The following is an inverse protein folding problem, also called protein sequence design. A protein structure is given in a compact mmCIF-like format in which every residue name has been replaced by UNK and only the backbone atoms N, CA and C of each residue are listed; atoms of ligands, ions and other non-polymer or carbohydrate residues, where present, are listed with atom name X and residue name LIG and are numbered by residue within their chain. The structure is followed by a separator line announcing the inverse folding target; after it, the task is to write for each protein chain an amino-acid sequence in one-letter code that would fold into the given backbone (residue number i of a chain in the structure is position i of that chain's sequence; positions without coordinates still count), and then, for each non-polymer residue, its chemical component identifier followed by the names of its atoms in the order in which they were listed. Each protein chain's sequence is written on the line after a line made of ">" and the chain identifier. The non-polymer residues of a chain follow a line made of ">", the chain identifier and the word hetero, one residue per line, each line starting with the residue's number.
data_IF_988226927935
#
_entry.id   IF_988226927935
#
_cell.length_a   1.000
_cell.length_b   1.000
_cell.length_c   1.000
_cell.angle_alpha   90.00
_cell.angle_beta   90.00
_cell.angle_gamma   90.00
#
_symmetry.space_group_name_H-M   'P 1'
#
loop_
_entity.id
_entity.type
_entity.pdbx_description
1 polymer ?
#
# COMPACT_ATOMS: atom_id res chain seq x y z
N UNK A 1 -7.63 5.95 -9.87
CA UNK A 1 -7.64 5.38 -10.78
C UNK A 1 -9.03 4.72 -11.85
N UNK A 2 -8.36 5.08 -12.92
CA UNK A 2 -10.06 5.18 -13.77
C UNK A 2 -10.41 3.35 -13.39
N UNK A 3 -11.82 3.20 -13.32
CA UNK A 3 -12.50 1.91 -13.11
C UNK A 3 -12.23 0.92 -13.85
N UNK A 4 -11.91 0.81 -15.34
CA UNK A 4 -11.22 -0.13 -15.98
C UNK A 4 -10.08 -0.19 -15.89
N UNK A 5 -8.54 0.16 -15.35
CA UNK A 5 -7.70 -0.04 -14.77
C UNK A 5 -7.64 -1.19 -13.31
N UNK A 6 -8.59 -1.34 -12.91
CA UNK A 6 -9.10 -1.80 -10.94
C UNK A 6 -8.60 -3.68 -11.98
N UNK A 7 -8.28 -3.89 -10.57
CA UNK A 7 -8.07 -5.79 -10.82
C UNK A 7 -9.75 -6.07 -10.60
N UNK A 8 -9.78 -6.82 -10.98
CA UNK A 8 -11.40 -7.62 -10.86
C UNK A 8 -11.53 -7.54 -9.65
N UNK A 9 -13.15 -7.93 -8.91
CA UNK A 9 -13.40 -8.59 -8.09
C UNK A 9 -12.73 -8.27 -6.56
N UNK A 10 -12.34 -6.86 -6.48
CA UNK A 10 -11.58 -6.02 -5.65
C UNK A 10 -12.18 -5.01 -5.07
N UNK A 11 -12.08 -5.12 -3.72
CA UNK A 11 -12.73 -3.15 -3.05
C UNK A 11 -12.04 -2.35 -2.88
N UNK A 12 -12.16 -1.07 -3.32
CA UNK A 12 -11.19 -0.44 -3.50
C UNK A 12 -11.89 0.71 -2.06
N UNK A 13 -10.70 1.20 -1.41
CA UNK A 13 -11.14 1.99 -0.24
C UNK A 13 -10.26 3.36 -0.44
N UNK A 14 -10.66 3.93 -0.80
CA UNK A 14 -10.18 5.82 -0.97
C UNK A 14 -9.60 6.08 0.83
N UNK A 15 -8.82 6.21 1.23
CA UNK A 15 -8.15 7.24 2.53
C UNK A 15 -7.61 7.98 2.11
N UNK A 16 -8.21 9.44 3.06
CA UNK A 16 -7.07 10.55 2.79
C UNK A 16 -7.50 11.16 3.67
N UNK A 17 -7.05 12.62 4.34
CA UNK A 17 -7.28 13.21 5.66
C UNK A 17 -8.21 14.26 4.99
N UNK A 18 -8.32 14.79 3.83
CA UNK A 18 -8.87 15.38 3.03
C UNK A 18 -10.60 15.01 2.16
N UNK A 19 -11.90 15.30 2.71
CA UNK A 19 -12.70 14.76 1.58
C UNK A 19 -12.80 15.14 0.27
N UNK A 20 -12.19 16.18 -0.04
CA UNK A 20 -11.96 17.05 -1.39
C UNK A 20 -11.15 15.92 -2.12
N UNK A 21 -9.83 16.05 -1.50
CA UNK A 21 -9.18 15.09 -2.37
C UNK A 21 -9.47 13.39 -3.18
N UNK A 22 -10.16 13.17 -2.24
CA UNK A 22 -11.39 12.14 -2.59
C UNK A 22 -11.84 11.76 -3.38
N UNK A 23 -12.47 13.06 -3.33
CA UNK A 23 -13.84 13.59 -4.41
C UNK A 23 -13.29 14.66 -5.87
N UNK A 24 -11.76 14.57 -6.30
CA UNK A 24 -11.15 14.47 -7.31
C UNK A 24 -10.74 13.61 -7.73
N UNK A 25 -10.71 12.14 -7.24
CA UNK A 25 -10.38 10.92 -8.09
C UNK A 25 -11.63 10.80 -8.71
N UNK A 26 -11.35 10.33 -10.10
CA UNK A 26 -12.18 9.98 -11.63
C UNK A 26 -13.48 9.25 -10.63
N UNK A 27 -14.54 9.32 -11.36
CA UNK A 27 -15.85 8.50 -10.71
C UNK A 27 -15.87 6.92 -10.46
N UNK A 28 -16.00 5.91 -9.77
CA UNK A 28 -15.47 4.85 -9.82
C UNK A 28 -13.84 4.33 -9.25
N UNK A 29 -13.47 5.42 -8.75
CA UNK A 29 -11.71 5.19 -8.49
C UNK A 29 -11.90 4.00 -7.09
N UNK A 30 -13.04 4.67 -6.22
CA UNK A 30 -13.26 4.13 -4.63
C UNK A 30 -14.70 3.74 -4.88
N UNK A 31 -14.94 2.20 -4.11
CA UNK A 31 -16.29 1.43 -3.99
C UNK A 31 -16.41 1.99 -2.83
N UNK A 32 -15.57 2.74 -1.60
CA UNK A 32 -16.03 3.22 -0.29
C UNK A 32 -14.63 4.50 -0.15
N UNK A 33 -15.02 5.17 0.56
CA UNK A 33 -14.66 6.46 0.84
C UNK A 33 -13.89 6.72 2.59
N UNK A 34 -13.11 6.82 3.00
CA UNK A 34 -13.24 7.25 4.34
C UNK A 34 -11.60 8.16 4.39
N UNK A 35 -12.69 9.05 5.21
CA UNK A 35 -11.78 10.79 5.70
C UNK A 35 -11.28 10.49 6.89
N UNK A 36 -10.17 10.51 7.02
CA UNK A 36 -9.23 9.81 8.38
C UNK A 36 -7.65 10.56 8.04
N UNK A 37 -7.10 10.70 9.52
CA UNK A 37 -6.06 10.82 9.65
C UNK A 37 -4.89 9.60 9.75
N UNK A 38 -4.38 8.90 8.56
CA UNK A 38 -3.66 7.59 8.97
C UNK A 38 -2.87 7.65 10.02
N UNK A 39 -2.20 9.49 10.88
CA UNK A 39 -1.69 8.90 11.96
C UNK A 39 -2.03 8.46 13.03
N UNK A 40 -3.80 8.92 13.34
CA UNK A 40 -4.45 8.61 14.19
C UNK A 40 -5.12 7.28 14.60
N UNK A 41 -5.05 7.00 15.57
CA UNK A 41 -6.00 5.65 15.42
C UNK A 41 -7.38 5.70 14.86
N UNK A 42 -8.00 4.47 14.15
CA UNK A 42 -9.11 4.18 13.71
C UNK A 42 -10.05 3.01 14.11
N UNK A 43 -10.76 2.73 14.90
CA UNK A 43 -11.14 1.40 14.63
C UNK A 43 -11.79 1.01 13.79
N UNK A 44 -12.38 1.93 12.42
CA UNK A 44 -13.26 1.30 11.32
C UNK A 44 -11.48 0.76 10.18
N UNK A 45 -10.88 1.37 10.78
CA UNK A 45 -9.41 0.95 9.60
C UNK A 45 -9.27 -0.79 10.27
N UNK A 46 -9.23 -1.12 11.27
CA UNK A 46 -8.43 -2.23 12.04
C UNK A 46 -8.90 -3.44 11.26
N UNK A 47 -8.14 -4.17 10.51
CA UNK A 47 -7.92 -5.36 10.03
C UNK A 47 -8.82 -5.40 8.62
N UNK A 48 -9.32 -3.87 8.14
CA UNK A 48 -10.30 -4.48 7.06
C UNK A 48 -9.26 -4.46 6.03
N UNK A 49 -8.00 -4.03 5.73
CA UNK A 49 -7.29 -4.29 4.04
C UNK A 49 -6.65 -5.74 4.27
N UNK A 50 -6.61 -6.43 3.16
CA UNK A 50 -5.58 -7.80 2.59
C UNK A 50 -3.95 -6.60 2.06
N UNK A 51 -4.74 -5.82 1.53
CA UNK A 51 -3.79 -4.68 0.70
C UNK A 51 -3.61 -3.46 1.46
N UNK A 52 -2.84 -3.18 1.63
CA UNK A 52 -2.22 -1.09 1.84
C UNK A 52 -1.52 -1.08 1.01
N UNK A 53 -1.65 0.50 -0.18
CA UNK A 53 -1.15 1.09 -1.39
C UNK A 53 -0.55 2.48 -0.79
N UNK A 54 0.36 2.50 -0.66
CA UNK A 54 0.47 4.25 -0.41
C UNK A 54 1.68 4.62 -1.70
N UNK A 55 1.45 5.41 -2.50
CA UNK A 55 2.48 6.04 -3.69
C UNK A 55 2.64 7.58 -3.78
N UNK A 56 3.72 7.54 -3.44
CA UNK A 56 4.42 9.10 -3.37
C UNK A 56 2.98 9.86 -2.28
N UNK A 57 3.19 9.96 -0.97
CA UNK A 57 2.47 10.03 0.02
C UNK A 57 2.76 10.43 1.14
N UNK A 58 3.61 9.40 1.58
CA UNK A 58 4.22 9.18 2.76
C UNK A 58 5.27 10.32 3.10
N UNK A 59 5.86 11.00 2.36
CA UNK A 59 6.84 12.02 2.40
C UNK A 59 6.08 13.14 3.74
N UNK A 60 4.86 12.84 2.55
CA UNK A 60 4.35 14.43 3.56
C UNK A 60 3.67 14.28 5.18
N UNK A 61 3.06 12.71 5.13
CA UNK A 61 2.80 12.33 6.57
C UNK A 61 3.64 12.40 7.99
N UNK A 62 3.38 13.22 9.05
CA UNK A 62 4.29 13.30 10.14
C UNK A 62 3.23 13.05 11.47
N UNK A 63 3.92 12.11 12.62
CA UNK A 63 4.61 11.33 12.04
C UNK A 63 4.87 10.13 11.61
N UNK A 64 6.12 9.51 10.91
CA UNK A 64 6.16 8.59 9.84
C UNK A 64 5.87 7.09 10.11
N UNK A 65 6.18 7.17 11.94
CA UNK A 65 6.05 5.88 12.99
C UNK A 65 4.94 5.54 12.95
N UNK A 66 4.33 7.17 13.16
CA UNK A 66 2.29 6.30 13.86
C UNK A 66 1.52 6.19 12.51
N UNK A 67 1.83 7.21 11.54
CA UNK A 67 1.34 6.42 9.98
C UNK A 67 1.67 4.62 9.70
N UNK A 68 3.17 4.63 9.61
CA UNK A 68 3.58 3.08 9.40
C UNK A 68 2.62 2.17 10.78
N UNK A 69 2.39 2.39 11.67
CA UNK A 69 1.94 1.63 12.77
C UNK A 69 0.48 1.54 12.20
N UNK A 70 -0.21 2.29 11.93
CA UNK A 70 -1.51 2.26 11.90
C UNK A 70 -2.01 1.76 10.62
N UNK A 71 -1.39 1.84 9.40
CA UNK A 71 -0.96 0.70 8.19
C UNK A 71 -0.73 -0.26 8.88
N UNK A 72 0.29 -0.70 9.17
CA UNK A 72 0.26 -1.86 10.00
C UNK A 72 -1.61 -2.93 10.72
N UNK A 73 -1.81 -1.83 11.34
CA UNK A 73 -2.80 -1.78 12.41
C UNK A 73 -4.63 -2.51 11.34
N UNK A 74 -4.55 -1.61 9.57
CA UNK A 74 -5.54 -1.69 9.30
C UNK A 74 -5.32 -2.74 8.52
N UNK A 75 -3.64 -3.37 8.25
CA UNK A 75 -3.98 -4.52 7.42
C UNK A 75 -4.59 -6.12 8.86
N UNK A 76 -5.43 -6.74 7.77
CA UNK A 76 -5.43 -8.16 8.53
C UNK A 76 -4.04 -8.86 8.33
N UNK A 77 -4.10 -10.18 9.58
CA UNK A 77 -2.80 -10.80 9.19
C UNK A 77 -2.87 -11.41 8.05
N UNK A 78 -1.30 -11.65 7.85
CA UNK A 78 -0.98 -12.36 6.66
C UNK A 78 -1.02 -10.80 4.75
N UNK A 79 -1.42 -9.65 5.49
CA UNK A 79 -1.96 -9.10 4.60
C UNK A 79 -0.54 -7.63 4.36
N UNK A 80 -0.38 -7.20 3.02
CA UNK A 80 0.40 -6.70 2.67
C UNK A 80 0.95 -5.11 2.49
N UNK A 81 1.49 -4.62 2.84
CA UNK A 81 2.30 -3.20 2.55
C UNK A 81 2.86 -2.97 1.21
N UNK A 82 2.47 -1.99 0.18
CA UNK A 82 3.34 -1.60 -0.53
C UNK A 82 3.18 0.26 -0.20
N UNK A 83 4.62 0.76 -0.37
CA UNK A 83 4.55 2.07 -0.36
C UNK A 83 5.77 2.39 -1.82
N UNK A 84 5.42 3.29 -2.50
CA UNK A 84 6.52 4.24 -2.99
C UNK A 84 6.76 5.41 -2.94
N UNK A 85 8.17 5.86 -2.35
CA UNK A 85 8.40 7.25 -1.83
C UNK A 85 8.88 7.85 -3.19
N UNK A 86 8.86 9.13 -3.54
CA UNK A 86 9.23 10.06 -3.89
C UNK A 86 10.79 10.70 -3.35
N UNK A 87 11.78 10.68 -3.43
CA UNK A 87 13.25 10.67 -2.28
C UNK A 87 13.46 12.62 -2.02
N UNK A 88 13.25 12.26 -0.37
CA UNK A 88 14.16 12.65 0.23
C UNK A 88 14.48 11.03 1.47
N UNK A 89 13.89 9.97 1.34
CA UNK A 89 14.22 9.09 2.30
C UNK A 89 14.84 7.60 1.48
N UNK A 90 15.02 8.20 0.06
CA UNK A 90 15.40 6.87 -0.76
C UNK A 90 17.01 6.78 -0.89
N UNK A 91 17.10 6.22 0.77
CA UNK A 91 18.41 5.33 1.09
C UNK A 91 19.94 6.63 1.15
N UNK A 92 19.97 7.62 0.61
CA UNK A 92 20.75 8.76 0.14
C UNK A 92 20.09 10.29 1.73
N UNK A 93 19.38 10.28 1.91
CA UNK A 93 18.99 11.13 3.22
C UNK A 93 19.90 10.95 4.61
N UNK A 94 20.43 9.58 4.62
CA UNK A 94 20.96 9.58 5.63
C UNK A 94 22.56 9.68 5.67
N UNK A 95 22.85 9.54 4.63
CA UNK A 95 24.54 9.34 3.84
C UNK A 95 24.88 11.01 4.58
N UNK A 96 24.05 11.86 3.84
CA UNK A 96 24.06 13.08 3.63
C UNK A 96 24.61 14.13 5.12
N UNK A 97 24.46 13.67 6.30
CA UNK A 97 24.55 13.65 7.80
C UNK A 97 26.29 13.82 8.34
N UNK A 98 27.03 13.00 7.06
CA UNK A 98 28.39 12.83 7.56
C UNK A 98 29.49 12.52 6.07
N UNK A 99 29.96 13.90 6.05
CA UNK A 99 30.90 13.69 5.01
C UNK A 99 31.11 14.21 3.49
N UNK A 100 31.71 14.98 2.98
CA UNK A 100 31.99 15.57 1.61
C UNK A 100 32.98 15.43 0.95
N UNK A 101 32.13 14.18 -0.34
CA UNK A 101 32.52 13.77 -1.77
C UNK A 101 31.71 13.53 -2.59
N UNK A 102 31.89 13.96 -4.22
CA UNK A 102 31.18 13.71 -5.41
C UNK A 102 31.50 11.81 -5.74
N UNK A 103 30.24 11.14 -5.26
CA UNK A 103 30.50 9.86 -6.52
C UNK A 103 29.64 10.14 -7.60
N UNK A 104 29.90 9.94 -8.90
CA UNK A 104 29.98 10.07 -9.75
C UNK A 104 28.44 8.72 -10.32
N UNK A 105 27.70 8.67 -11.22
CA UNK A 105 27.35 7.33 -11.82
C UNK A 105 26.61 6.55 -10.83
N UNK A 106 25.27 6.23 -10.58
CA UNK A 106 24.64 5.11 -10.75
C UNK A 106 23.57 4.66 -11.35
N UNK A 107 23.61 3.37 -11.91
CA UNK A 107 22.83 3.39 -13.32
C UNK A 107 21.49 2.82 -12.20
N UNK A 108 20.16 2.66 -12.97
CA UNK A 108 18.87 2.61 -12.87
C UNK A 108 18.69 0.83 -13.50
N UNK A 109 18.65 -0.09 -13.16
CA UNK A 109 18.63 -1.51 -13.32
C UNK A 109 17.34 -2.01 -12.72
N UNK A 110 16.03 -2.18 -13.52
CA UNK A 110 14.75 -2.58 -13.94
C UNK A 110 14.09 -2.69 -12.39
N UNK A 111 12.69 -2.03 -12.63
CA UNK A 111 11.47 -2.43 -12.52
C UNK A 111 10.82 -3.55 -13.27
N UNK A 112 11.09 -4.72 -12.71
CA UNK A 112 10.27 -6.10 -13.43
C UNK A 112 9.26 -5.80 -12.64
N UNK A 113 8.36 -5.27 -13.18
CA UNK A 113 6.60 -5.13 -12.98
C UNK A 113 6.22 -7.17 -12.86
N UNK A 114 6.65 -7.27 -11.86
CA UNK A 114 5.89 -8.47 -11.81
C UNK A 114 4.47 -8.75 -11.71
N UNK A 115 3.54 -9.12 -12.72
CA UNK A 115 2.60 -9.48 -13.54
C UNK A 115 1.74 -9.61 -11.95
N UNK A 116 0.55 -8.96 -12.16
CA UNK A 116 -0.22 -8.03 -10.81
C UNK A 116 -0.85 -9.81 -10.51
N UNK A 117 -1.53 -11.03 -11.72
CA UNK A 117 -2.11 -11.83 -11.15
C UNK A 117 -1.25 -12.74 -10.67
N UNK A 118 0.05 -12.70 -10.72
CA UNK A 118 0.98 -13.55 -9.34
C UNK A 118 1.14 -12.79 -8.18
N UNK A 119 0.82 -11.71 -7.80
CA UNK A 119 0.54 -10.97 -6.43
C UNK A 119 -1.11 -11.43 -5.65
N UNK A 120 -1.42 -11.65 -6.43
CA UNK A 120 -3.17 -12.46 -6.39
C UNK A 120 -3.62 -13.41 -6.04
N UNK A 121 -2.64 -14.48 -6.43
CA UNK A 121 -2.85 -15.95 -6.52
C UNK A 121 -1.78 -16.30 -5.10
N UNK A 122 -2.77 -16.90 -4.06
CA UNK A 122 -3.22 -17.58 -3.42
C UNK A 122 -3.75 -17.55 -1.47
N UNK A 123 -5.15 -17.64 -1.71
CA UNK A 123 -5.21 -18.74 0.06
C UNK A 123 -6.75 -19.60 -0.51
N UNK A 124 -6.79 -20.74 -0.86
CA UNK A 124 -8.06 -21.90 -1.08
C UNK A 124 -6.82 -22.88 -0.52
N UNK A 125 -6.75 -23.22 0.83
CA UNK A 125 -6.12 -24.19 1.60
C UNK A 125 -7.65 -24.60 2.27
N UNK A 126 -8.01 -26.64 1.41
CA UNK A 126 -8.22 -27.30 2.47
C UNK A 126 -9.92 -27.72 2.46
N UNK A 127 -10.37 -28.34 1.42
CA UNK A 127 -11.55 -29.50 1.35
C UNK A 127 -10.88 -30.73 1.27
N UNK A 128 -9.96 -32.00 1.77
CA UNK A 128 -9.33 -33.01 1.29
C UNK A 128 -11.00 -34.23 1.55
N UNK A 129 -11.32 -34.16 0.53
CA UNK A 129 -12.20 -35.72 0.08
C UNK A 129 -11.15 -36.51 0.90
N UNK A 130 -11.98 -37.44 1.45
CA UNK A 130 -11.23 -38.94 1.91
C UNK A 130 -12.12 -39.87 0.66
N UNK A 131 -11.30 -40.38 0.75
CA UNK A 131 -11.67 -41.89 -0.27
C UNK A 131 -12.27 -42.86 0.68
N UNK A 132 -13.50 -43.06 0.63
CA UNK A 132 -14.32 -44.39 1.30
C UNK A 132 -14.67 -45.36 0.33
N UNK A 133 -14.32 -46.36 0.52
CA UNK A 133 -13.73 -47.65 0.07
C UNK A 133 -14.30 -48.53 0.92
N UNK A 134 -15.32 -49.51 0.46
CA UNK A 134 -15.63 -50.83 0.85
C UNK A 134 -16.67 -51.33 -0.26
#
# INVERSE_FOLDING_TARGET
>A
MPVEHRAKDCHYIGLDISRGELELAPAGSYDELRVADITQSSAHLEGSCDLALSYQVLEHVKPLPQALEQIRLTLRPGGVFVGQLSGTFSVFGLLNKFDTTPVDGMHVKTLGLRNPEKVFLRTTTGAGRRPSGT
#
